data_IF_351808372940
#
_entry.id   IF_351808372940
#
_cell.length_a   1.000
_cell.length_b   1.000
_cell.length_c   1.000
_cell.angle_alpha   90.00
_cell.angle_beta   90.00
_cell.angle_gamma   90.00
#
_symmetry.space_group_name_H-M   'P 1'
#
loop_
_entity.id
_entity.type
_entity.pdbx_description
1 polymer ?
#
# COMPACT_ATOMS: atom_id res chain seq x y z
N UNK A 1 19.10 -19.41 10.03
CA UNK A 1 19.12 -18.43 8.63
C UNK A 1 17.61 -16.99 8.75
N UNK A 2 17.68 -16.51 9.69
CA UNK A 2 17.17 -15.53 10.60
C UNK A 2 15.88 -14.29 9.37
N UNK A 3 15.08 -15.10 8.78
CA UNK A 3 13.98 -14.27 7.86
C UNK A 3 13.47 -13.48 8.65
N UNK A 4 13.87 -12.23 8.50
CA UNK A 4 13.56 -10.79 9.06
C UNK A 4 12.65 -10.27 8.11
N UNK A 5 10.98 -10.69 8.72
CA UNK A 5 10.02 -10.21 8.10
C UNK A 5 10.02 -8.75 8.71
N UNK A 6 10.50 -8.18 7.46
CA UNK A 6 10.22 -6.52 7.22
C UNK A 6 8.71 -6.26 7.70
N UNK A 7 8.61 -5.32 8.53
CA UNK A 7 7.43 -5.67 8.46
C UNK A 7 7.00 -4.21 7.58
N UNK A 8 5.88 -5.11 6.24
CA UNK A 8 5.42 -4.08 5.65
C UNK A 8 3.94 -3.10 5.88
N UNK A 9 4.69 -2.19 5.31
CA UNK A 9 3.74 -0.64 5.66
C UNK A 9 2.11 -1.76 4.76
N UNK A 10 0.84 -1.44 5.56
CA UNK A 10 -0.09 -1.34 5.03
C UNK A 10 -0.94 -0.27 4.66
N UNK A 11 -2.27 0.11 4.15
CA UNK A 11 -2.95 1.07 3.36
C UNK A 11 -3.99 1.19 3.95
N UNK A 12 -4.65 2.60 3.54
CA UNK A 12 -5.72 3.15 3.91
C UNK A 12 -6.48 3.63 2.48
N UNK A 13 -7.63 3.88 2.28
CA UNK A 13 -8.27 4.09 1.14
C UNK A 13 -8.32 5.69 1.14
N UNK A 14 -8.34 6.28 -0.33
CA UNK A 14 -8.64 7.46 -0.71
C UNK A 14 -9.75 8.00 -1.74
N UNK A 15 -10.52 8.35 -0.88
CA UNK A 15 -11.92 8.33 -1.99
C UNK A 15 -11.81 9.54 -3.03
N UNK A 16 -12.01 9.25 -4.47
CA UNK A 16 -11.71 9.29 -5.46
C UNK A 16 -12.24 10.85 -6.04
N UNK A 17 -10.79 11.46 -6.50
CA UNK A 17 -11.13 12.64 -7.12
C UNK A 17 -9.64 11.73 -8.63
N UNK A 18 -10.77 11.30 -9.53
CA UNK A 18 -10.36 10.69 -10.74
C UNK A 18 -8.24 10.70 -11.17
N UNK A 19 -8.25 9.89 -11.11
CA UNK A 19 -6.91 9.14 -12.34
C UNK A 19 -5.73 8.60 -11.46
N UNK A 20 -5.55 8.82 -10.57
CA UNK A 20 -4.68 8.11 -9.36
C UNK A 20 -5.10 7.44 -8.54
N UNK A 21 -5.06 6.17 -8.42
CA UNK A 21 -5.42 5.50 -6.73
C UNK A 21 -4.41 6.25 -5.85
N UNK A 22 -4.74 6.64 -4.96
CA UNK A 22 -3.88 7.37 -3.91
C UNK A 22 -4.33 6.13 -2.71
N UNK A 23 -3.32 6.20 -2.06
CA UNK A 23 -3.34 5.36 -1.05
C UNK A 23 -2.57 6.39 0.17
N UNK A 24 -3.11 6.03 1.54
CA UNK A 24 -2.17 5.59 2.57
C UNK A 24 -1.19 5.29 3.22
N UNK A 25 0.44 5.40 3.09
CA UNK A 25 0.78 4.36 4.24
C UNK A 25 0.09 4.28 5.43
N UNK A 26 0.32 3.03 6.36
CA UNK A 26 0.18 3.18 7.68
C UNK A 26 1.29 3.17 8.79
N UNK A 27 2.21 3.22 8.05
CA UNK A 27 4.07 3.48 8.71
C UNK A 27 4.05 5.03 8.99
N UNK A 28 3.56 5.88 8.24
CA UNK A 28 3.50 7.53 8.04
C UNK A 28 2.35 8.37 7.65
N UNK A 29 1.30 7.76 7.46
CA UNK A 29 0.17 8.32 7.21
C UNK A 29 0.51 9.11 5.97
N UNK A 30 1.29 8.57 4.93
CA UNK A 30 1.73 9.23 3.81
C UNK A 30 0.86 9.16 2.60
N UNK A 31 0.14 9.88 1.53
CA UNK A 31 -0.23 9.40 -0.09
C UNK A 31 1.06 8.79 -0.24
N UNK A 32 0.58 7.70 -1.17
CA UNK A 32 1.06 6.76 -2.13
C UNK A 32 0.13 6.93 -3.14
N UNK A 33 1.04 6.26 -4.73
CA UNK A 33 0.54 6.45 -6.07
C UNK A 33 0.39 4.13 -5.82
N UNK A 34 -0.43 3.37 -6.81
CA UNK A 34 -0.19 2.41 -7.18
C UNK A 34 0.99 1.44 -7.43
N UNK A 35 1.92 2.38 -8.24
CA UNK A 35 3.27 2.22 -8.50
C UNK A 35 4.16 1.83 -7.49
N UNK A 36 3.99 3.15 -6.50
CA UNK A 36 5.35 3.23 -5.37
C UNK A 36 5.35 1.62 -4.46
N UNK A 37 6.97 1.44 -4.57
CA UNK A 37 6.62 -0.16 -3.91
C UNK A 37 7.47 0.27 -2.30
N UNK A 38 7.68 1.62 -1.77
CA UNK A 38 8.07 2.46 -0.60
C UNK A 38 7.60 3.34 -0.14
N UNK A 39 7.38 3.44 1.35
CA UNK A 39 6.87 4.79 1.63
C UNK A 39 7.90 6.07 1.73
N UNK A 40 7.65 7.19 0.93
CA UNK A 40 8.45 8.05 0.57
C UNK A 40 9.29 8.94 2.21
N UNK A 41 8.66 8.62 3.08
CA UNK A 41 9.30 8.98 4.15
C UNK A 41 10.51 7.84 5.16
N UNK A 42 9.94 6.51 5.13
CA UNK A 42 10.17 6.20 6.13
C UNK A 42 11.34 4.48 5.08
N UNK A 43 11.22 4.73 3.79
CA UNK A 43 11.57 4.13 3.07
C UNK A 43 10.59 1.72 3.38
N UNK A 44 10.15 2.18 4.08
CA UNK A 44 9.37 0.88 4.41
C UNK A 44 8.51 0.40 3.36
N UNK A 45 8.83 -0.94 2.58
CA UNK A 45 7.99 -1.75 1.40
C UNK A 45 6.80 -1.40 2.37
N UNK A 46 5.61 -1.58 1.13
CA UNK A 46 4.51 -1.51 0.87
C UNK A 46 3.83 -2.45 0.54
N UNK A 47 2.79 -2.95 1.47
CA UNK A 47 2.42 -3.79 0.73
C UNK A 47 1.70 -4.36 -0.41
N UNK A 48 1.97 -5.78 -0.81
CA UNK A 48 1.67 -6.05 -2.21
C UNK A 48 3.00 -4.62 -3.67
N UNK A 49 3.88 -4.60 -2.89
CA UNK A 49 5.09 -4.21 -3.83
C UNK A 49 5.71 -4.97 -4.67
N UNK A 50 5.80 -6.53 -3.93
CA UNK A 50 6.08 -7.67 -4.73
C UNK A 50 5.02 -8.63 -5.37
N UNK A 51 3.90 -7.25 -6.10
CA UNK A 51 3.19 -7.78 -7.18
C UNK A 51 3.75 -7.52 -8.46
N UNK A 52 4.42 -7.98 -9.22
CA UNK A 52 4.65 -7.39 -10.48
C UNK A 52 3.48 -6.52 -11.82
N UNK A 53 2.71 -7.24 -11.48
CA UNK A 53 1.43 -6.52 -12.29
C UNK A 53 0.97 -5.72 -11.83
N UNK A 54 0.55 -4.68 -12.33
CA UNK A 54 0.35 -3.18 -11.75
C UNK A 54 -1.07 -3.49 -11.48
N UNK A 55 -1.93 -3.97 -12.56
CA UNK A 55 -3.34 -4.47 -12.03
C UNK A 55 -3.55 -5.03 -11.06
N UNK A 56 -2.64 -5.91 -10.86
CA UNK A 56 -3.21 -6.98 -9.77
C UNK A 56 -2.34 -6.23 -8.24
N UNK A 57 -1.51 -5.31 -8.35
CA UNK A 57 -1.03 -4.81 -6.95
C UNK A 57 -2.06 -3.90 -6.84
N UNK A 58 -3.05 -2.83 -7.74
CA UNK A 58 -3.94 -2.07 -7.90
C UNK A 58 -5.09 -2.67 -6.77
N UNK A 59 -5.76 -3.80 -7.28
CA UNK A 59 -6.53 -4.62 -7.10
C UNK A 59 -6.68 -5.57 -5.44
N UNK A 60 -5.24 -5.93 -5.27
CA UNK A 60 -4.83 -6.31 -4.00
C UNK A 60 -5.00 -5.14 -2.70
N UNK A 61 -4.02 -4.08 -3.42
CA UNK A 61 -3.87 -3.09 -2.60
C UNK A 61 -5.60 -2.53 -2.00
N UNK A 62 -6.49 -2.19 -2.87
CA UNK A 62 -7.83 -1.72 -2.73
C UNK A 62 -9.00 -3.00 -2.07
N UNK A 63 -8.55 -4.09 -2.17
CA UNK A 63 -8.97 -5.10 -1.18
C UNK A 63 -8.25 -5.15 0.38
N UNK A 64 -7.19 -5.11 0.42
CA UNK A 64 -6.50 -4.62 2.07
C UNK A 64 -7.69 -3.27 2.16
N UNK A 65 -7.18 -2.07 1.74
CA UNK A 65 -7.40 -1.00 2.22
C UNK A 65 -9.20 -0.76 2.58
N UNK A 66 -9.93 -1.35 1.67
CA UNK A 66 -11.51 -1.98 2.51
C UNK A 66 -11.43 -2.72 3.27
N UNK A 67 -10.66 -3.81 3.28
CA UNK A 67 -10.76 -5.09 4.45
C UNK A 67 -10.76 -4.32 6.14
N UNK A 68 -9.63 -3.38 6.28
CA UNK A 68 -9.30 -2.46 7.43
C UNK A 68 -10.44 -1.62 7.93
N UNK A 69 -11.32 -1.42 6.81
CA UNK A 69 -12.81 -0.01 7.37
C UNK A 69 -13.52 -1.06 8.41
N UNK A 70 -12.91 -1.87 8.90
CA UNK A 70 -14.73 -2.76 9.56
C UNK A 70 -13.58 -3.24 10.99
N UNK A 71 -13.12 -3.03 11.37
CA UNK A 71 -13.31 -2.82 13.17
C UNK A 71 -13.22 -1.80 13.90
#
# INVERSE_FOLDING_TARGET
>A
MEMHINPKAGILPLYPNGTNSTFFTECCEVAICDDQPCCPLCGREVIGSDIENQHERHLFRWRLAYRGGHQ
#
